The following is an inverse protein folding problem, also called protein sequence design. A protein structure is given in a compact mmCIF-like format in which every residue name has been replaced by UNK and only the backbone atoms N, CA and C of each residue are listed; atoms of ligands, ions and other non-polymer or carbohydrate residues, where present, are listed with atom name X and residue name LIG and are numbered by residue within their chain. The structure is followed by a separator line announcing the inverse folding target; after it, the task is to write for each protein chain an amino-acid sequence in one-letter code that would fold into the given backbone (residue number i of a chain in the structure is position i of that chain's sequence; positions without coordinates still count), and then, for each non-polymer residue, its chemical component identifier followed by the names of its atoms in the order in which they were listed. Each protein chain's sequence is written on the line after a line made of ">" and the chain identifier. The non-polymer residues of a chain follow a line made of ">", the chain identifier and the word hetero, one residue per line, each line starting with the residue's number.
data_IF_943063262620
#
_entry.id   IF_943063262620
#
_cell.length_a   1.000
_cell.length_b   1.000
_cell.length_c   1.000
_cell.angle_alpha   90.00
_cell.angle_beta   90.00
_cell.angle_gamma   90.00
#
_symmetry.space_group_name_H-M   'P 1'
#
loop_
_entity.id
_entity.type
_entity.pdbx_description
1 polymer ?
#
# COMPACT_ATOMS: atom_id res chain seq x y z
N UNK A 1 18.48 6.03 59.18
CA UNK A 1 18.71 4.85 58.34
C UNK A 1 17.38 4.14 58.20
N UNK A 2 16.75 4.55 56.94
CA UNK A 2 15.66 3.71 55.81
C UNK A 2 16.21 4.00 54.65
N UNK A 3 17.30 3.32 54.36
CA UNK A 3 17.06 2.97 52.83
C UNK A 3 15.79 2.26 52.03
N UNK A 4 14.67 2.67 51.89
CA UNK A 4 13.85 2.24 51.07
C UNK A 4 14.60 2.08 50.11
N UNK A 5 14.11 0.79 49.79
CA UNK A 5 15.11 0.49 48.44
C UNK A 5 13.35 0.84 47.52
N UNK A 6 13.49 1.88 47.05
CA UNK A 6 12.71 1.92 45.61
C UNK A 6 12.89 1.27 44.32
N UNK A 7 11.95 0.18 44.44
CA UNK A 7 11.59 -0.88 43.86
C UNK A 7 12.10 -1.05 42.42
N UNK A 8 13.06 -1.30 42.22
CA UNK A 8 13.75 -1.04 40.40
C UNK A 8 12.15 -1.45 39.60
N UNK A 9 11.30 -0.31 38.96
CA UNK A 9 10.68 -0.74 37.86
C UNK A 9 11.61 -1.54 36.94
N UNK A 10 10.66 -3.12 37.07
CA UNK A 10 11.19 -4.16 36.08
C UNK A 10 10.30 -3.62 34.76
N UNK A 11 11.30 -3.83 33.59
CA UNK A 11 10.87 -4.08 32.51
C UNK A 11 10.40 -6.02 32.07
N UNK A 12 9.44 -5.86 31.62
CA UNK A 12 9.02 -7.21 30.91
C UNK A 12 9.27 -7.12 29.07
N UNK A 13 10.45 -8.08 28.65
CA UNK A 13 10.16 -8.36 27.17
C UNK A 13 10.20 -9.23 26.88
N UNK A 14 8.99 -9.56 25.70
CA UNK A 14 8.50 -10.89 25.33
C UNK A 14 9.55 -11.52 23.83
N UNK A 15 10.17 -12.35 23.92
CA UNK A 15 10.41 -12.98 22.18
C UNK A 15 9.42 -13.21 21.21
N UNK A 16 9.21 -11.71 20.33
CA UNK A 16 8.29 -12.21 19.50
C UNK A 16 8.50 -12.57 18.30
N UNK A 17 10.09 -12.34 18.03
CA UNK A 17 10.42 -13.44 16.63
C UNK A 17 12.24 -13.84 16.81
N UNK A 18 12.07 -15.05 16.29
CA UNK A 18 13.64 -15.90 16.26
C UNK A 18 14.47 -15.06 15.64
N UNK A 19 15.64 -15.62 15.92
CA UNK A 19 16.69 -14.98 15.36
C UNK A 19 16.65 -15.44 13.62
N UNK A 20 15.79 -16.98 13.71
CA UNK A 20 15.83 -17.21 12.30
C UNK A 20 15.16 -16.18 11.22
N UNK A 21 13.82 -15.87 11.85
CA UNK A 21 13.20 -14.72 11.33
C UNK A 21 13.96 -13.46 11.16
N UNK A 22 14.65 -13.43 11.48
CA UNK A 22 15.19 -12.01 11.62
C UNK A 22 16.05 -12.12 10.86
N UNK A 23 17.06 -13.27 10.36
CA UNK A 23 17.96 -13.17 9.63
C UNK A 23 17.24 -13.38 8.06
N UNK A 24 15.93 -14.08 8.33
CA UNK A 24 15.46 -14.12 6.44
C UNK A 24 14.82 -12.82 6.20
N UNK A 25 14.25 -11.52 7.58
CA UNK A 25 13.62 -10.82 7.34
C UNK A 25 15.38 -9.63 6.65
N UNK A 26 16.42 -9.70 7.51
CA UNK A 26 17.13 -8.88 6.99
C UNK A 26 17.71 -9.02 5.52
N UNK A 27 18.47 -10.71 4.82
CA UNK A 27 18.32 -11.32 3.67
C UNK A 27 17.38 -10.58 2.63
N UNK A 28 15.75 -10.58 3.77
CA UNK A 28 14.81 -9.49 2.42
C UNK A 28 14.98 -8.27 2.37
N UNK A 29 15.32 -7.31 3.44
CA UNK A 29 15.46 -6.20 3.19
C UNK A 29 17.00 -6.25 1.61
N UNK A 30 18.00 -6.96 1.96
CA UNK A 30 19.24 -6.38 1.21
C UNK A 30 19.14 -6.99 -0.04
N UNK A 31 18.18 -7.92 -0.32
CA UNK A 31 18.23 -8.80 -1.80
C UNK A 31 16.95 -7.72 -2.31
N UNK A 32 15.62 -7.21 -1.84
CA UNK A 32 14.84 -6.64 -2.26
C UNK A 32 15.54 -4.61 -2.46
N UNK A 33 16.22 -4.23 -1.47
CA UNK A 33 16.60 -3.36 -2.18
C UNK A 33 17.61 -3.05 -3.14
N UNK A 34 18.62 -4.58 -3.18
CA UNK A 34 19.38 -4.29 -4.20
C UNK A 34 18.81 -4.12 -5.65
N UNK A 35 17.41 -5.53 -5.48
CA UNK A 35 16.41 -5.49 -6.59
C UNK A 35 16.10 -4.37 -6.87
N UNK A 36 15.28 -3.53 -6.09
CA UNK A 36 14.70 -2.11 -6.71
C UNK A 36 15.67 -0.99 -6.76
N UNK A 37 17.34 -1.01 -6.06
CA UNK A 37 18.00 -0.20 -6.92
C UNK A 37 18.55 -0.55 -8.20
N UNK A 38 18.53 -1.60 -8.50
CA UNK A 38 18.86 -1.87 -9.65
C UNK A 38 17.98 -2.00 -11.03
N UNK A 39 16.60 -2.52 -10.41
CA UNK A 39 15.66 -2.19 -11.17
C UNK A 39 14.98 -1.19 -11.65
N UNK A 40 14.75 -0.31 -11.19
CA UNK A 40 14.14 1.05 -11.13
C UNK A 40 14.83 2.05 -12.00
N UNK A 41 16.53 2.17 -12.39
CA UNK A 41 16.66 2.47 -12.74
C UNK A 41 16.62 2.51 -14.48
N UNK A 42 16.17 1.51 -15.24
CA UNK A 42 16.03 0.89 -16.25
C UNK A 42 14.64 1.32 -16.63
N UNK A 43 13.78 1.33 -15.90
CA UNK A 43 12.26 1.71 -16.27
C UNK A 43 12.14 3.02 -16.34
N UNK A 44 12.79 3.98 -15.55
CA UNK A 44 13.33 5.62 -15.53
C UNK A 44 14.15 5.85 -16.12
N UNK A 45 15.25 5.74 -16.72
CA UNK A 45 16.47 6.03 -17.58
C UNK A 45 16.49 7.00 -17.62
N UNK A 46 15.79 8.18 -18.50
CA UNK A 46 15.83 9.20 -18.86
C UNK A 46 15.86 10.32 -17.84
N UNK A 47 15.65 9.89 -16.73
CA UNK A 47 15.92 10.76 -14.81
C UNK A 47 17.87 10.44 -14.53
N UNK A 48 18.01 12.05 -14.51
CA UNK A 48 19.43 11.74 -14.52
C UNK A 48 19.90 10.99 -13.03
N UNK A 49 18.71 10.75 -12.44
CA UNK A 49 18.95 10.10 -11.20
C UNK A 49 19.23 9.30 -11.10
N UNK A 50 18.64 8.04 -12.48
CA UNK A 50 19.07 6.90 -12.61
C UNK A 50 19.75 6.90 -13.36
N UNK A 51 20.42 7.44 -14.22
CA UNK A 51 21.57 7.76 -15.19
C UNK A 51 22.88 7.47 -14.32
N UNK A 52 22.73 8.61 -13.50
CA UNK A 52 23.86 8.50 -12.32
C UNK A 52 23.89 7.44 -11.56
N UNK A 53 22.77 6.56 -10.85
CA UNK A 53 22.82 4.89 -10.31
C UNK A 53 22.98 4.00 -11.21
N UNK A 54 22.89 4.28 -12.33
CA UNK A 54 23.80 3.56 -13.53
C UNK A 54 24.58 3.47 -13.61
N UNK A 55 25.66 4.61 -13.74
CA UNK A 55 27.31 5.10 -13.47
C UNK A 55 27.62 4.36 -12.20
N UNK A 56 27.26 4.42 -11.20
CA UNK A 56 28.15 4.35 -10.41
C UNK A 56 28.07 2.60 -9.82
N UNK A 57 27.10 2.47 -10.26
CA UNK A 57 26.82 0.76 -10.23
C UNK A 57 28.08 0.20 -11.37
N UNK A 58 28.88 0.78 -12.76
CA UNK A 58 29.68 0.00 -13.37
C UNK A 58 28.86 0.39 -14.34
N UNK A 59 28.01 0.67 -15.21
CA UNK A 59 26.86 0.69 -16.34
C UNK A 59 26.10 -0.53 -15.96
N UNK A 60 25.43 -0.11 -17.44
CA UNK A 60 24.34 -1.47 -17.76
C UNK A 60 24.58 -2.69 -17.22
N UNK A 61 26.01 -3.58 -17.73
CA UNK A 61 26.40 -4.72 -17.68
C UNK A 61 26.41 -5.11 -16.38
N UNK A 62 27.06 -4.42 -15.64
CA UNK A 62 27.08 -4.65 -14.03
C UNK A 62 26.13 -4.38 -13.14
N UNK A 63 24.95 -3.45 -13.08
CA UNK A 63 23.58 -3.27 -12.94
C UNK A 63 22.90 -4.27 -13.28
N UNK A 64 23.06 -5.21 -14.39
CA UNK A 64 22.22 -6.27 -14.86
C UNK A 64 22.71 -7.60 -14.17
N UNK A 65 24.43 -7.49 -14.18
CA UNK A 65 24.31 -8.82 -13.31
C UNK A 65 24.10 -8.36 -11.43
N UNK A 66 24.65 -7.38 -10.64
CA UNK A 66 23.81 -7.07 -9.73
C UNK A 66 22.80 -7.32 -9.55
N UNK A 67 21.69 -6.94 -10.27
CA UNK A 67 19.95 -7.30 -10.25
C UNK A 67 19.66 -8.89 -10.39
N UNK A 68 20.94 -9.80 -11.18
CA UNK A 68 20.43 -11.29 -11.13
C UNK A 68 21.49 -12.02 -9.52
N UNK A 69 22.23 -11.48 -9.12
CA UNK A 69 22.99 -11.85 -7.66
C UNK A 69 21.93 -11.17 -7.01
N UNK A 70 20.85 -10.39 -6.84
CA UNK A 70 20.10 -9.97 -5.98
C UNK A 70 18.48 -10.66 -6.28
N UNK A 71 18.32 -11.72 -7.36
CA UNK A 71 17.29 -12.02 -7.40
C UNK A 71 17.61 -13.86 -7.39
N UNK A 72 19.38 -14.20 -7.48
CA UNK A 72 19.22 -15.01 -7.07
C UNK A 72 19.30 -15.27 -5.34
N UNK A 73 19.70 -14.15 -4.89
CA UNK A 73 19.52 -14.19 -3.13
C UNK A 73 18.16 -14.63 -2.63
N UNK A 74 16.92 -13.44 -3.35
CA UNK A 74 15.75 -13.55 -2.94
C UNK A 74 15.12 -14.52 -3.31
N UNK A 75 15.23 -15.35 -4.55
CA UNK A 75 14.84 -16.63 -4.89
C UNK A 75 14.76 -17.91 -3.64
N UNK A 76 16.56 -17.47 -3.34
CA UNK A 76 17.01 -18.94 -2.58
C UNK A 76 16.60 -18.41 -1.00
N UNK A 77 16.12 -17.34 -0.93
CA UNK A 77 15.80 -17.16 0.48
C UNK A 77 13.75 -17.19 0.61
N UNK A 78 13.28 -17.42 -0.31
CA UNK A 78 11.68 -18.17 -0.65
C UNK A 78 11.64 -18.92 -1.22
N UNK A 79 12.82 -20.05 -1.27
CA UNK A 79 12.47 -21.18 -1.23
C UNK A 79 12.82 -22.05 -0.01
N UNK A 80 13.64 -21.00 0.92
CA UNK A 80 13.90 -21.54 1.85
C UNK A 80 13.12 -21.14 2.88
N UNK A 81 12.42 -20.12 3.06
CA UNK A 81 11.21 -19.61 3.80
C UNK A 81 9.94 -20.30 3.58
N UNK A 82 9.43 -20.76 2.08
CA UNK A 82 9.02 -21.97 1.71
C UNK A 82 8.67 -23.58 2.16
N UNK A 83 10.34 -23.77 2.32
CA UNK A 83 10.43 -25.29 3.66
C UNK A 83 10.46 -25.31 4.50
N UNK A 84 10.70 -24.11 5.45
CA UNK A 84 10.68 -23.58 6.74
C UNK A 84 9.30 -23.68 6.77
N UNK A 85 8.41 -23.37 6.61
CA UNK A 85 7.02 -22.76 6.80
C UNK A 85 6.32 -24.18 6.75
N UNK A 86 7.08 -24.97 5.75
CA UNK A 86 6.41 -26.56 5.05
C UNK A 86 7.19 -27.64 6.53
N UNK A 87 8.58 -27.36 6.72
CA UNK A 87 8.52 -28.79 7.63
C UNK A 87 8.95 -28.31 8.91
N UNK A 88 9.09 -27.11 9.23
CA UNK A 88 9.37 -27.23 10.85
C UNK A 88 8.13 -26.15 11.59
N UNK A 89 7.84 -27.31 12.88
CA UNK A 89 6.98 -26.71 13.76
C UNK A 89 6.46 -25.31 14.10
N UNK A 90 7.69 -24.55 14.35
CA UNK A 90 7.54 -23.11 14.58
C UNK A 90 7.03 -22.58 13.08
N UNK A 91 7.75 -22.40 11.89
CA UNK A 91 7.52 -22.78 10.36
C UNK A 91 5.81 -22.52 10.09
N UNK A 92 5.09 -23.95 10.16
CA UNK A 92 4.01 -23.80 10.23
C UNK A 92 3.31 -23.06 11.50
N UNK A 93 3.50 -23.23 12.38
CA UNK A 93 2.79 -22.64 13.18
C UNK A 93 2.52 -20.71 13.47
N UNK A 94 3.95 -20.44 12.44
CA UNK A 94 3.87 -19.03 12.13
C UNK A 94 3.23 -18.40 10.53
N UNK A 95 3.48 -19.26 10.05
CA UNK A 95 2.42 -19.56 8.29
C UNK A 95 1.23 -19.51 8.51
N UNK A 96 0.38 -20.26 9.63
CA UNK A 96 -0.76 -20.31 9.91
C UNK A 96 -1.27 -19.24 10.39
N UNK A 97 -0.94 -18.67 11.41
CA UNK A 97 -1.22 -17.42 12.13
C UNK A 97 -0.88 -16.27 11.23
N UNK A 98 0.03 -16.22 9.82
CA UNK A 98 0.03 -15.15 9.35
C UNK A 98 -0.77 -15.53 8.04
N UNK A 99 -1.98 -16.83 8.03
CA UNK A 99 -2.49 -16.37 6.82
C UNK A 99 -4.26 -16.01 6.68
N UNK A 100 -4.46 -15.22 6.65
CA UNK A 100 -5.77 -14.40 6.24
C UNK A 100 -7.02 -14.98 6.55
N UNK A 101 -7.82 -15.05 7.80
CA UNK A 101 -8.92 -15.75 7.61
C UNK A 101 -10.01 -14.78 8.50
N UNK A 102 -11.34 -15.06 8.21
CA UNK A 102 -12.60 -14.73 8.55
C UNK A 102 -12.26 -13.27 9.59
N UNK A 103 -11.87 -13.67 10.25
CA UNK A 103 -11.79 -12.96 11.84
C UNK A 103 -11.00 -11.38 11.30
N UNK A 104 -10.18 -11.36 10.08
CA UNK A 104 -9.38 -10.55 9.81
C UNK A 104 -10.19 -9.20 8.95
N UNK A 105 -11.33 -9.92 8.64
CA UNK A 105 -12.31 -9.11 7.99
C UNK A 105 -12.66 -8.56 8.82
N UNK A 106 -13.45 -8.76 9.82
CA UNK A 106 -13.77 -8.16 10.69
C UNK A 106 -13.54 -7.12 11.44
N UNK A 107 -12.31 -7.47 11.71
CA UNK A 107 -11.14 -6.49 12.23
C UNK A 107 -10.96 -5.24 11.65
N UNK A 108 -10.90 -5.66 10.30
CA UNK A 108 -10.48 -4.06 8.99
C UNK A 108 -12.14 -3.54 9.31
N UNK A 109 -13.16 -3.85 9.54
CA UNK A 109 -14.18 -3.25 9.31
C UNK A 109 -14.48 -2.77 10.45
N UNK A 110 -14.03 -3.08 11.66
CA UNK A 110 -13.97 -2.76 13.00
C UNK A 110 -13.15 -1.63 13.18
N UNK A 111 -12.04 -1.99 12.52
CA UNK A 111 -11.08 -0.82 12.53
C UNK A 111 -11.54 0.36 12.27
N UNK A 112 -12.35 0.52 10.74
CA UNK A 112 -13.17 1.49 9.67
C UNK A 112 -13.67 2.18 10.96
N UNK A 113 -14.62 1.67 11.19
CA UNK A 113 -15.76 1.95 12.09
C UNK A 113 -15.11 2.78 13.65
N UNK A 114 -14.53 2.25 13.97
CA UNK A 114 -13.40 2.90 14.45
C UNK A 114 -12.72 4.28 14.37
N UNK A 115 -12.18 4.09 13.20
CA UNK A 115 -11.70 5.70 12.92
C UNK A 115 -12.99 6.27 12.65
N UNK A 116 -14.21 6.12 12.19
CA UNK A 116 -14.99 6.82 11.80
C UNK A 116 -15.99 7.54 12.83
N UNK A 117 -15.07 6.54 14.37
CA UNK A 117 -16.13 7.09 15.69
C UNK A 117 -17.45 6.39 15.68
N UNK A 118 -17.82 5.27 15.11
CA UNK A 118 -18.87 4.33 15.12
C UNK A 118 -18.36 2.91 15.93
N UNK A 119 -17.31 3.05 16.11
CA UNK A 119 -16.75 2.03 17.30
C UNK A 119 -15.85 2.32 18.74
N UNK A 120 -16.62 2.19 19.77
CA UNK A 120 -15.81 2.58 20.61
C UNK A 120 -14.79 2.36 20.63
N UNK A 121 -14.30 0.92 20.36
CA UNK A 121 -12.97 0.80 20.73
C UNK A 121 -12.19 -0.04 19.23
N UNK A 122 -10.87 -0.41 19.35
CA UNK A 122 -10.05 -0.92 18.39
C UNK A 122 -10.25 -2.52 18.07
N UNK A 123 -9.84 -2.77 17.20
CA UNK A 123 -10.16 -4.30 17.06
C UNK A 123 -8.91 -4.82 17.89
N UNK A 124 -9.47 -6.13 18.50
CA UNK A 124 -8.85 -6.43 19.29
C UNK A 124 -7.57 -7.71 18.38
N UNK A 125 -6.38 -7.43 18.14
CA UNK A 125 -5.11 -8.09 17.19
C UNK A 125 -4.45 -9.22 17.97
N UNK A 126 -4.56 -10.48 17.86
CA UNK A 126 -3.77 -11.67 18.04
C UNK A 126 -2.42 -10.90 17.72
N UNK A 127 -1.67 -12.49 17.51
CA UNK A 127 -0.33 -12.35 17.52
C UNK A 127 0.06 -11.97 15.79
N UNK A 128 -0.65 -11.77 14.65
CA UNK A 128 -0.52 -10.93 13.59
C UNK A 128 -1.88 -9.86 13.52
N UNK A 129 -1.10 -8.61 13.63
CA UNK A 129 -2.72 -7.70 12.98
C UNK A 129 -3.19 -8.13 11.42
N UNK A 130 -4.00 -7.80 11.08
CA UNK A 130 -5.03 -8.07 9.93
C UNK A 130 -3.58 -7.15 8.57
N UNK A 131 -3.10 -5.69 8.98
CA UNK A 131 -2.09 -5.31 8.83
C UNK A 131 -0.77 -6.10 8.16
N UNK A 132 0.00 -6.48 9.63
CA UNK A 132 0.82 -7.25 9.19
C UNK A 132 0.54 -8.87 8.27
N UNK A 133 -0.56 -9.57 8.41
CA UNK A 133 -0.71 -10.18 7.11
C UNK A 133 -0.94 -9.68 6.23
N UNK A 134 -1.64 -8.59 5.49
CA UNK A 134 -1.98 -8.22 4.56
C UNK A 134 -0.04 -7.79 4.02
N UNK A 135 0.63 -7.38 4.10
CA UNK A 135 2.26 -7.05 4.09
C UNK A 135 2.78 -8.46 3.78
N UNK A 136 2.44 -9.38 4.74
CA UNK A 136 3.20 -10.50 4.44
C UNK A 136 2.38 -11.55 2.87
N UNK A 137 1.40 -11.49 3.10
CA UNK A 137 0.58 -12.09 1.94
C UNK A 137 1.22 -11.13 0.44
N UNK A 138 1.18 -9.50 0.74
CA UNK A 138 1.42 -9.27 -0.23
C UNK A 138 2.95 -9.68 -1.03
N UNK A 139 4.18 -9.47 -0.30
CA UNK A 139 5.46 -9.62 -0.20
C UNK A 139 5.30 -11.40 -1.27
N UNK A 140 4.67 -12.20 -0.39
CA UNK A 140 4.34 -13.42 -0.84
C UNK A 140 3.78 -13.74 -2.20
N UNK A 141 2.57 -12.75 -2.75
CA UNK A 141 2.24 -12.90 -3.81
C UNK A 141 3.32 -11.90 -5.14
N UNK A 142 3.78 -10.77 -4.47
CA UNK A 142 4.33 -10.00 -5.21
C UNK A 142 5.58 -10.71 -5.48
N UNK A 143 6.52 -11.38 -4.97
CA UNK A 143 7.21 -12.36 -4.94
C UNK A 143 7.37 -13.10 -6.20
N UNK A 144 6.10 -13.98 -5.93
CA UNK A 144 5.76 -15.13 -6.79
C UNK A 144 5.80 -14.41 -8.21
N UNK A 145 4.95 -13.34 -8.71
CA UNK A 145 5.14 -12.81 -9.69
C UNK A 145 6.51 -12.18 -10.54
N UNK A 146 7.13 -11.51 -9.20
CA UNK A 146 8.43 -11.05 -9.82
C UNK A 146 9.67 -12.17 -10.00
N UNK A 147 9.44 -13.70 -9.48
CA UNK A 147 10.09 -14.83 -10.05
C UNK A 147 9.67 -14.86 -11.21
N UNK A 148 8.87 -15.45 -11.30
CA UNK A 148 8.04 -16.04 -12.56
C UNK A 148 8.41 -15.23 -13.73
N UNK A 149 7.56 -13.82 -14.07
CA UNK A 149 7.97 -12.95 -15.29
C UNK A 149 9.68 -12.51 -14.88
N UNK A 150 10.98 -12.60 -13.63
CA UNK A 150 11.52 -12.83 -13.93
C UNK A 150 12.71 -13.77 -14.58
N UNK A 151 11.95 -14.93 -14.53
CA UNK A 151 12.43 -16.39 -15.02
C UNK A 151 12.05 -15.75 -16.53
N UNK A 152 10.95 -15.42 -17.28
CA UNK A 152 10.80 -15.53 -18.36
C UNK A 152 11.42 -14.31 -18.98
N UNK A 153 12.14 -12.89 -18.46
CA UNK A 153 13.15 -11.83 -18.73
C UNK A 153 14.34 -12.39 -18.71
N UNK A 154 14.60 -13.20 -18.11
CA UNK A 154 16.07 -13.70 -17.66
C UNK A 154 16.27 -14.45 -18.67
N UNK A 155 15.35 -15.17 -19.76
CA UNK A 155 16.34 -15.85 -20.66
C UNK A 155 14.86 -16.29 -21.89
N UNK A 156 14.64 -14.60 -22.80
CA UNK A 156 13.99 -13.97 -23.68
C UNK A 156 13.63 -14.79 -25.01
N UNK A 157 14.77 -15.56 -25.23
CA UNK A 157 15.11 -16.12 -26.20
C UNK A 157 14.18 -17.93 -26.17
N UNK A 158 14.83 -18.29 -25.38
CA UNK A 158 14.03 -19.52 -24.43
C UNK A 158 12.51 -19.51 -24.56
N UNK A 159 12.27 -18.39 -23.87
CA UNK A 159 10.67 -17.92 -23.52
C UNK A 159 10.23 -17.81 -24.48
N UNK A 160 10.74 -17.43 -25.65
CA UNK A 160 9.83 -16.92 -27.13
C UNK A 160 10.13 -18.30 -27.71
N UNK A 161 10.81 -19.33 -27.55
CA UNK A 161 10.72 -20.61 -27.71
C UNK A 161 9.56 -21.82 -27.75
N UNK A 162 8.75 -21.42 -26.54
CA UNK A 162 8.18 -22.12 -25.46
C UNK A 162 6.68 -21.44 -25.28
N UNK A 163 6.74 -20.45 -25.35
CA UNK A 163 5.64 -19.12 -25.54
C UNK A 163 5.29 -18.35 -26.61
N UNK A 164 4.18 -18.16 -27.02
CA UNK A 164 4.04 -16.42 -27.75
C UNK A 164 4.71 -15.21 -27.49
N UNK A 165 4.81 -14.80 -28.14
CA UNK A 165 5.37 -13.08 -27.78
C UNK A 165 4.57 -12.10 -27.33
N UNK A 166 3.31 -12.40 -26.87
CA UNK A 166 2.82 -11.97 -26.07
C UNK A 166 2.61 -12.06 -24.62
N UNK A 167 3.34 -13.16 -24.07
CA UNK A 167 3.78 -13.75 -22.83
C UNK A 167 4.81 -12.46 -22.32
N UNK A 168 5.75 -12.69 -22.84
CA UNK A 168 7.32 -12.03 -22.59
C UNK A 168 6.62 -10.52 -22.29
N UNK A 169 5.90 -9.92 -23.42
CA UNK A 169 5.24 -8.49 -23.25
C UNK A 169 4.84 -8.31 -22.23
N UNK A 170 3.62 -9.35 -21.76
CA UNK A 170 3.08 -9.28 -19.90
C UNK A 170 3.93 -9.50 -19.33
N UNK A 171 4.92 -10.75 -19.78
CA UNK A 171 5.98 -10.49 -18.40
C UNK A 171 6.66 -9.14 -18.35
N UNK A 172 7.12 -8.63 -18.84
CA UNK A 172 7.47 -7.12 -18.88
C UNK A 172 7.19 -6.33 -18.54
N UNK A 173 5.85 -6.04 -18.57
CA UNK A 173 5.08 -4.90 -17.94
C UNK A 173 4.45 -5.27 -16.52
N UNK A 174 4.21 -6.76 -16.48
CA UNK A 174 3.71 -7.17 -15.09
C UNK A 174 5.19 -6.93 -13.92
N UNK A 175 6.13 -7.31 -14.26
CA UNK A 175 7.47 -7.61 -13.63
C UNK A 175 7.44 -5.80 -13.24
N UNK A 176 7.62 -4.82 -14.16
CA UNK A 176 7.81 -3.44 -14.33
C UNK A 176 6.76 -2.70 -13.07
N UNK A 177 5.11 -3.44 -13.45
CA UNK A 177 4.63 -2.72 -12.37
C UNK A 177 4.28 -2.87 -11.18
N UNK A 178 4.73 -4.34 -10.55
CA UNK A 178 4.88 -5.28 -9.31
C UNK A 178 6.19 -4.69 -9.16
N UNK A 179 7.23 -4.63 -9.40
CA UNK A 179 8.23 -3.80 -8.76
C UNK A 179 7.92 -1.89 -8.45
N UNK A 180 7.63 -1.42 -8.73
CA UNK A 180 7.05 -0.26 -8.66
C UNK A 180 5.90 -0.22 -7.49
N UNK A 181 4.30 -0.94 -7.59
CA UNK A 181 3.66 -1.60 -6.61
C UNK A 181 4.54 -1.91 -5.31
N UNK A 182 5.34 -2.94 -5.54
CA UNK A 182 6.37 -3.41 -4.40
C UNK A 182 6.71 -2.19 -3.70
N UNK A 183 7.80 -1.74 -4.06
CA UNK A 183 8.65 0.01 -3.79
C UNK A 183 7.77 0.83 -3.53
N UNK A 184 6.92 1.39 -3.36
CA UNK A 184 5.65 2.25 -2.57
C UNK A 184 5.00 1.49 -1.68
N UNK A 185 5.08 0.34 -1.90
CA UNK A 185 3.81 -0.20 -0.84
C UNK A 185 5.02 -0.58 0.68
N UNK A 186 6.34 -0.75 0.02
CA UNK A 186 7.46 -0.51 1.42
C UNK A 186 7.84 0.84 2.06
N UNK A 187 7.91 1.61 1.07
CA UNK A 187 8.35 3.37 1.47
C UNK A 187 6.62 3.76 1.96
N UNK A 188 5.61 3.72 1.60
CA UNK A 188 4.84 4.32 2.29
C UNK A 188 3.54 3.49 3.44
N UNK A 189 3.70 2.15 3.15
CA UNK A 189 3.12 1.67 4.02
C UNK A 189 3.92 1.04 5.36
N UNK A 190 5.01 0.27 4.80
CA UNK A 190 5.34 -0.93 5.54
C UNK A 190 6.40 0.08 6.47
N UNK A 191 7.34 1.04 5.98
CA UNK A 191 8.07 2.06 6.61
C UNK A 191 7.21 2.93 7.65
N UNK A 192 6.00 3.60 7.24
CA UNK A 192 5.12 3.81 7.75
C UNK A 192 4.41 3.27 9.51
N UNK A 193 4.42 2.13 8.85
CA UNK A 193 3.82 1.20 10.11
C UNK A 193 4.78 0.65 10.79
N UNK A 194 5.89 0.32 10.55
CA UNK A 194 7.24 -0.08 11.54
C UNK A 194 8.33 0.65 11.38
N UNK A 195 8.44 2.51 11.27
CA UNK A 195 9.05 3.16 11.44
C UNK A 195 8.31 4.72 12.08
N UNK A 196 7.49 4.87 11.54
CA UNK A 196 7.02 5.96 11.31
C UNK A 196 5.93 6.16 12.28
N UNK A 197 4.89 4.99 12.55
CA UNK A 197 3.94 5.07 13.56
C UNK A 197 4.01 5.61 14.79
N UNK A 198 3.71 6.36 15.39
CA UNK A 198 3.74 6.99 17.00
C UNK A 198 3.71 6.49 17.68
N UNK A 199 3.58 4.78 17.80
CA UNK A 199 3.50 3.68 19.10
C UNK A 199 5.10 3.22 19.03
N UNK A 200 5.49 3.26 17.69
CA UNK A 200 6.92 2.65 17.64
C UNK A 200 7.73 3.70 17.03
N UNK A 201 8.01 5.19 16.99
CA UNK A 201 8.91 6.01 16.74
C UNK A 201 10.21 5.90 17.17
N UNK A 202 11.24 5.59 16.83
CA UNK A 202 11.91 5.89 15.50
C UNK A 202 11.88 4.23 14.78
N UNK A 203 11.24 3.40 14.90
CA UNK A 203 10.98 1.92 14.70
C UNK A 203 10.80 0.94 15.93
N UNK A 204 10.34 -0.21 15.30
CA UNK A 204 9.67 -1.09 16.02
C UNK A 204 11.02 -2.19 16.01
N UNK A 205 11.17 -2.44 17.31
CA UNK A 205 12.65 -2.97 17.91
C UNK A 205 12.65 -4.62 17.38
N UNK A 206 11.47 -5.33 17.12
CA UNK A 206 11.32 -6.47 17.07
C UNK A 206 11.91 -7.25 15.98
N UNK A 207 12.08 -6.14 14.70
CA UNK A 207 12.61 -7.15 13.28
C UNK A 207 14.34 -7.01 13.63
N UNK A 208 14.48 -6.32 14.78
CA UNK A 208 16.19 -6.52 15.11
C UNK A 208 16.67 -7.47 16.46
N UNK A 209 15.79 -6.84 17.53
CA UNK A 209 16.38 -7.81 18.50
C UNK A 209 15.67 -8.87 18.54
N UNK A 210 14.56 -8.91 18.45
CA UNK A 210 13.14 -9.95 18.32
C UNK A 210 12.53 -9.33 19.59
N UNK A 211 12.54 -8.46 20.32
CA UNK A 211 12.13 -8.70 21.46
C UNK A 211 10.97 -7.50 21.35
N UNK A 212 9.59 -7.31 21.98
CA UNK A 212 8.78 -6.50 22.22
C UNK A 212 8.55 -6.04 23.94
N UNK A 213 8.40 -4.62 24.69
CA UNK A 213 8.01 -4.59 25.98
C UNK A 213 6.68 -5.54 25.89
N UNK A 214 6.35 -5.65 27.48
CA UNK A 214 4.96 -6.09 27.52
C UNK A 214 3.90 -5.27 27.38
N UNK A 215 4.42 -3.73 27.70
CA UNK A 215 3.40 -2.48 27.63
C UNK A 215 2.79 -2.55 25.42
N UNK A 216 4.20 -3.13 24.94
CA UNK A 216 3.67 -3.10 23.13
C UNK A 216 3.10 -4.05 22.99
N UNK A 217 3.32 -5.32 23.52
CA UNK A 217 2.40 -6.50 23.33
C UNK A 217 0.82 -5.98 24.09
N UNK A 218 0.61 -6.03 25.11
CA UNK A 218 -0.62 -5.23 25.15
C UNK A 218 -1.40 -4.50 24.41
N UNK A 219 -0.82 -3.34 24.12
CA UNK A 219 -1.48 -2.26 23.21
C UNK A 219 -1.82 -3.23 21.55
N UNK A 220 -0.40 -3.98 21.26
CA UNK A 220 -0.67 -4.21 19.66
C UNK A 220 -1.13 -5.07 19.45
N UNK A 221 -0.63 -6.66 20.47
CA UNK A 221 -1.42 -7.70 20.76
C UNK A 221 -1.87 -8.36 21.52
N UNK A 222 -3.28 -7.69 22.02
CA UNK A 222 -3.54 -7.90 23.26
C UNK A 222 -4.13 -9.37 23.47
N UNK A 223 -4.37 -9.87 22.65
CA UNK A 223 -5.05 -11.60 22.37
C UNK A 223 -3.88 -12.47 22.70
N UNK A 224 -2.61 -11.96 22.38
CA UNK A 224 -1.23 -12.83 22.19
C UNK A 224 -0.79 -12.34 23.65
N UNK A 225 -1.03 -10.89 24.28
CA UNK A 225 -0.32 -10.83 25.56
C UNK A 225 -1.35 -11.76 26.72
N UNK A 226 -2.48 -11.49 26.93
CA UNK A 226 -3.26 -12.70 27.72
C UNK A 226 -3.22 -14.04 27.63
N UNK A 227 -2.57 -14.62 26.16
CA UNK A 227 -1.96 -16.08 26.88
C UNK A 227 -1.07 -16.20 26.82
N UNK A 228 0.26 -15.28 27.02
CA UNK A 228 1.43 -15.75 27.84
C UNK A 228 1.39 -14.37 28.93
N UNK A 229 0.62 -13.83 29.12
CA UNK A 229 1.06 -12.40 30.26
C UNK A 229 1.63 -13.65 31.53
N UNK A 230 0.91 -14.90 31.98
CA UNK A 230 1.31 -15.55 33.17
C UNK A 230 1.84 -16.19 33.21
N UNK A 231 2.83 -16.92 31.76
CA UNK A 231 3.69 -17.42 31.38
C UNK A 231 5.43 -17.05 31.93
N UNK A 232 6.06 -16.94 32.96
CA UNK A 232 7.57 -16.34 33.57
C UNK A 232 8.54 -16.78 32.95
N UNK A 233 8.40 -18.09 32.43
CA UNK A 233 9.59 -18.68 31.08
C UNK A 233 9.67 -18.09 29.96
N UNK A 234 8.30 -16.91 29.18
CA UNK A 234 8.87 -16.57 28.17
C UNK A 234 8.98 -14.78 28.26
N UNK A 235 8.75 -14.62 29.11
CA UNK A 235 9.36 -12.52 29.95
C UNK A 235 10.65 -12.94 30.42
N UNK A 236 11.54 -12.31 29.10
CA UNK A 236 12.59 -11.79 30.29
C UNK A 236 12.86 -10.09 30.75
N UNK A 237 13.06 -10.65 32.18
CA UNK A 237 12.91 -9.07 33.20
C UNK A 237 14.23 -8.46 33.48
N UNK A 238 13.79 -7.04 33.38
CA UNK A 238 15.32 -6.61 32.66
C UNK A 238 15.16 -4.93 33.78
N UNK A 239 15.75 -5.09 34.70
CA UNK A 239 15.83 -3.75 35.65
C UNK A 239 15.73 -2.66 34.70
N UNK A 240 15.04 -1.69 35.16
CA UNK A 240 15.03 -0.20 34.31
C UNK A 240 15.92 0.52 34.97
N UNK A 241 16.84 1.08 33.80
CA UNK A 241 17.89 2.00 34.38
C UNK A 241 17.45 3.14 35.25
N UNK A 242 17.93 3.89 36.16
CA UNK A 242 17.53 5.27 36.79
C UNK A 242 17.16 6.28 35.32
N UNK A 243 16.20 6.53 35.86
CA UNK A 243 15.74 8.03 35.20
C UNK A 243 16.64 8.85 35.38
N UNK A 244 16.85 9.51 34.33
CA UNK A 244 18.41 10.94 34.66
C UNK A 244 17.18 11.73 35.48
N UNK A 245 17.45 12.60 36.46
CA UNK A 245 16.54 13.23 37.32
C UNK A 245 15.68 14.62 36.34
N UNK A 246 14.28 14.08 36.25
CA UNK A 246 13.61 15.24 35.60
C UNK A 246 13.84 16.60 35.43
N UNK A 247 14.49 17.14 34.69
CA UNK A 247 14.69 18.81 34.44
C UNK A 247 13.96 19.05 35.72
N UNK A 248 14.57 20.20 36.12
CA UNK A 248 13.23 20.81 36.97
C UNK A 248 12.82 21.61 36.42
N UNK A 249 11.41 21.06 36.64
CA UNK A 249 10.12 21.66 35.93
C UNK A 249 9.71 23.50 36.29
N UNK A 250 10.94 24.35 35.81
CA UNK A 250 10.32 25.68 35.78
C UNK A 250 9.14 25.94 35.65
N UNK A 251 8.07 26.46 36.42
CA UNK A 251 7.13 26.39 36.17
C UNK A 251 6.68 27.61 35.17
N UNK A 252 5.99 26.74 34.39
CA UNK A 252 5.05 27.46 33.13
C UNK A 252 3.91 26.67 32.68
N UNK A 253 3.04 27.52 34.15
CA UNK A 253 1.48 27.19 33.65
C UNK A 253 1.24 27.89 32.06
N UNK A 254 0.96 26.64 31.37
CA UNK A 254 0.63 25.98 29.97
C UNK A 254 0.41 25.19 30.17
N UNK A 255 -1.92 25.53 29.52
CA UNK A 255 -2.36 24.35 29.33
C UNK A 255 -1.92 23.79 28.14
N UNK A 256 -1.17 23.14 27.43
CA UNK A 256 -0.83 22.55 26.45
C UNK A 256 -2.34 21.61 26.20
N UNK A 257 -3.31 21.87 24.70
CA UNK A 257 -4.46 22.20 24.33
C UNK A 257 -3.42 20.19 24.18
N UNK A 258 -3.84 18.60 24.18
CA UNK A 258 -3.76 18.07 23.96
C UNK A 258 -3.95 17.83 22.36
N UNK A 259 -2.35 17.57 22.01
CA UNK A 259 -2.22 17.53 20.17
C UNK A 259 -3.25 16.26 19.92
N UNK A 260 -4.61 16.21 19.73
CA UNK A 260 -4.84 15.38 19.33
C UNK A 260 -5.37 15.98 17.48
N UNK A 261 -4.61 15.17 16.69
CA UNK A 261 -5.08 15.08 15.27
C UNK A 261 -2.98 15.39 14.88
N UNK A 262 -2.53 14.11 13.98
CA UNK A 262 -2.60 13.80 12.81
C UNK A 262 -3.23 12.41 12.09
N UNK A 263 -3.82 11.67 13.21
CA UNK A 263 -4.48 10.44 12.60
C UNK A 263 -5.58 10.07 11.73
N UNK A 264 -6.12 11.60 11.40
CA UNK A 264 -7.44 11.61 10.33
C UNK A 264 -6.48 12.12 9.08
N UNK A 265 -5.68 12.41 8.96
CA UNK A 265 -4.71 12.62 7.58
C UNK A 265 -4.39 11.25 7.09
N UNK A 266 -3.73 11.01 8.51
CA UNK A 266 -3.01 9.89 8.02
C UNK A 266 -3.96 8.45 7.58
N UNK A 267 -5.39 8.12 7.81
CA UNK A 267 -6.39 7.41 7.88
C UNK A 267 -7.40 7.74 6.74
N UNK A 268 -7.65 8.86 6.14
CA UNK A 268 -7.52 9.16 5.15
C UNK A 268 -6.83 9.62 3.90
N UNK A 269 -5.41 9.57 4.14
CA UNK A 269 -4.68 8.70 3.13
C UNK A 269 -4.60 7.32 2.63
N UNK A 270 -4.78 6.08 3.74
CA UNK A 270 -4.42 5.03 3.95
C UNK A 270 -5.89 4.17 3.44
N UNK A 271 -6.91 5.12 3.44
CA UNK A 271 -8.45 4.45 3.12
C UNK A 271 -8.39 4.70 1.83
N UNK A 272 -8.04 6.19 0.96
CA UNK A 272 -8.00 6.41 0.08
C UNK A 272 -7.33 5.72 -0.92
N UNK A 273 -5.89 5.47 -0.10
CA UNK A 273 -5.20 3.96 -0.86
C UNK A 273 -5.18 2.86 -1.12
N UNK A 274 -5.96 2.45 -0.03
CA UNK A 274 -6.37 0.94 -0.36
C UNK A 274 -7.63 0.76 -0.97
N UNK A 275 -8.57 1.84 -0.61
CA UNK A 275 -9.69 1.68 -2.11
C UNK A 275 -9.14 1.83 -3.42
N UNK A 276 -8.53 3.01 -3.52
CA UNK A 276 -7.96 3.08 -5.24
C UNK A 276 -6.85 1.60 -5.57
N UNK A 277 -5.97 1.31 -4.74
CA UNK A 277 -5.37 0.11 -5.22
C UNK A 277 -5.81 -1.23 -5.04
N UNK A 278 -6.78 -1.90 -4.26
CA UNK A 278 -7.11 -3.00 -4.39
C UNK A 278 -8.26 -3.13 -4.59
N UNK A 279 -9.45 -2.47 -4.27
CA UNK A 279 -10.72 -2.83 -4.25
C UNK A 279 -11.26 -1.95 -5.64
N UNK A 280 -11.03 -0.91 -6.17
CA UNK A 280 -10.93 -0.57 -7.05
C UNK A 280 -11.10 -0.98 -8.70
N UNK A 281 -9.79 -2.34 -8.63
CA UNK A 281 -9.54 -2.94 -9.60
C UNK A 281 -10.85 -3.81 -9.71
N UNK A 282 -10.42 -4.85 -8.29
CA UNK A 282 -11.57 -6.26 -8.04
C UNK A 282 -12.84 -6.12 -9.14
N UNK A 283 -13.53 -4.58 -8.16
CA UNK A 283 -14.83 -4.32 -7.95
C UNK A 283 -15.44 -3.72 -9.84
N UNK A 284 -13.83 -3.38 -10.16
CA UNK A 284 -14.42 -2.44 -11.78
C UNK A 284 -14.12 -3.56 -12.50
N UNK A 285 -13.07 -3.82 -12.50
CA UNK A 285 -12.40 -5.01 -13.42
C UNK A 285 -13.42 -6.46 -13.89
N UNK A 286 -13.98 -7.06 -12.84
CA UNK A 286 -14.62 -8.37 -13.27
C UNK A 286 -15.76 -7.88 -13.67
N UNK A 287 -16.97 -6.76 -13.60
CA UNK A 287 -18.01 -6.79 -14.67
C UNK A 287 -17.64 -5.86 -15.81
N UNK A 288 -17.02 -5.09 -15.89
CA UNK A 288 -16.16 -4.13 -17.22
C UNK A 288 -15.72 -5.12 -18.15
N UNK A 289 -14.78 -5.87 -17.52
CA UNK A 289 -14.34 -7.41 -18.51
C UNK A 289 -15.45 -8.10 -18.62
N UNK A 290 -16.20 -8.88 -17.54
CA UNK A 290 -17.35 -9.88 -18.01
C UNK A 290 -18.01 -9.09 -19.19
N UNK A 291 -18.89 -7.86 -19.37
CA UNK A 291 -19.25 -6.85 -20.44
C UNK A 291 -19.06 -6.98 -21.26
N UNK A 292 -17.42 -6.07 -21.85
CA UNK A 292 -16.62 -6.90 -22.92
C UNK A 292 -16.40 -8.06 -23.38
N UNK A 293 -16.34 -8.93 -22.70
CA UNK A 293 -16.54 -10.05 -23.15
C UNK A 293 -17.57 -10.61 -23.54
N UNK A 294 -18.80 -10.17 -22.99
CA UNK A 294 -20.18 -10.68 -23.36
C UNK A 294 -20.21 -9.77 -24.99
N UNK A 295 -20.59 -8.35 -24.98
CA UNK A 295 -20.66 -8.05 -26.39
C UNK A 295 -19.71 -8.04 -27.33
N UNK A 296 -18.65 -8.61 -27.63
CA UNK A 296 -17.61 -8.66 -28.65
C UNK A 296 -16.86 -10.24 -28.37
N UNK A 297 -17.30 -11.30 -28.37
CA UNK A 297 -17.31 -12.40 -28.15
C UNK A 297 -15.81 -13.31 -29.11
N UNK A 298 -15.62 -12.33 -30.24
CA UNK A 298 -14.51 -13.03 -31.13
C UNK A 298 -13.61 -11.33 -31.28
N UNK A 299 -13.88 -10.72 -30.00
CA UNK A 299 -12.89 -9.37 -30.60
C UNK A 299 -11.66 -9.53 -29.38
N UNK A 300 -10.35 -10.53 -29.89
CA UNK A 300 -9.18 -10.32 -29.10
C UNK A 300 -8.87 -9.05 -29.20
N UNK A 301 -8.18 -8.29 -27.98
CA UNK A 301 -7.02 -6.86 -28.02
C UNK A 301 -8.24 -5.81 -27.09
N UNK A 302 -8.98 -5.97 -26.47
CA UNK A 302 -9.33 -4.36 -25.35
C UNK A 302 -8.53 -4.37 -23.98
N UNK A 303 -8.31 -5.23 -23.29
CA UNK A 303 -7.48 -5.51 -22.46
C UNK A 303 -6.61 -4.46 -21.90
N UNK A 304 -6.14 -4.18 -22.97
CA UNK A 304 -4.78 -3.05 -22.74
C UNK A 304 -5.48 -1.50 -23.05
N UNK A 305 -7.03 -1.45 -23.29
CA UNK A 305 -7.44 0.16 -23.25
C UNK A 305 -7.90 0.77 -21.91
N UNK A 306 -7.80 -0.13 -20.71
CA UNK A 306 -8.03 0.24 -19.94
C UNK A 306 -6.94 1.36 -18.88
N UNK A 307 -5.86 1.54 -19.48
CA UNK A 307 -4.29 2.31 -19.54
C UNK A 307 -5.33 3.70 -19.20
N UNK A 308 -5.68 3.84 -20.33
CA UNK A 308 -6.13 5.60 -19.99
C UNK A 308 -7.44 5.98 -18.93
N UNK A 309 -7.78 4.88 -18.29
CA UNK A 309 -8.78 5.37 -17.25
C UNK A 309 -7.69 5.34 -16.09
N UNK A 310 -6.38 4.65 -15.34
CA UNK A 310 -5.71 5.03 -15.16
C UNK A 310 -4.60 5.82 -14.69
N UNK A 311 -4.84 6.79 -16.12
CA UNK A 311 -4.39 7.96 -16.39
C UNK A 311 -4.76 8.86 -15.70
N UNK A 312 -6.41 8.95 -15.85
CA UNK A 312 -7.02 10.11 -15.32
C UNK A 312 -7.39 9.97 -13.98
N UNK A 313 -7.99 8.56 -13.12
CA UNK A 313 -7.88 8.57 -11.87
C UNK A 313 -6.42 9.40 -11.49
N UNK A 314 -5.34 9.19 -11.37
CA UNK A 314 -4.36 9.92 -10.92
C UNK A 314 -4.16 11.55 -10.93
N UNK A 315 -4.49 12.26 -11.93
CA UNK A 315 -4.72 13.50 -11.77
C UNK A 315 -6.15 14.32 -10.76
N UNK A 316 -6.87 13.05 -11.06
CA UNK A 316 -8.17 13.67 -10.09
C UNK A 316 -7.93 13.47 -8.40
N UNK A 317 -7.28 12.41 -8.34
CA UNK A 317 -7.02 11.72 -6.90
C UNK A 317 -5.78 12.85 -6.26
N UNK A 318 -4.59 13.44 -7.54
CA UNK A 318 -3.61 14.59 -7.04
C UNK A 318 -4.51 15.66 -6.58
N UNK A 319 -5.30 16.00 -7.32
CA UNK A 319 -6.23 17.43 -7.03
C UNK A 319 -7.14 17.10 -6.41
N UNK A 320 -7.55 16.02 -5.51
CA UNK A 320 -8.16 15.66 -4.67
C UNK A 320 -7.59 15.76 -3.35
N UNK A 321 -6.36 15.23 -3.17
CA UNK A 321 -5.36 15.16 -2.01
C UNK A 321 -4.70 16.42 -2.18
N UNK A 322 -4.32 17.32 -2.99
CA UNK A 322 -3.73 18.82 -2.99
C UNK A 322 -5.14 19.58 -2.29
N UNK A 323 -6.25 19.56 -2.95
CA UNK A 323 -7.38 20.30 -2.32
C UNK A 323 -7.59 20.27 -0.76
N UNK A 324 -7.88 18.47 -0.28
CA UNK A 324 -7.79 18.28 1.05
C UNK A 324 -6.69 18.93 2.05
N UNK A 325 -5.38 18.49 1.16
CA UNK A 325 -3.99 19.05 2.01
C UNK A 325 -4.28 20.49 2.07
N UNK A 326 -4.33 21.93 1.69
CA UNK A 326 -4.84 22.97 1.63
C UNK A 326 -5.98 23.70 2.48
N UNK A 327 -6.94 22.58 2.26
CA UNK A 327 -8.11 22.86 3.67
C UNK A 327 -7.66 22.24 4.65
N UNK A 328 -6.90 21.24 4.76
CA UNK A 328 -6.01 21.01 6.30
C UNK A 328 -5.36 21.95 6.86
N UNK A 329 -4.42 22.31 5.96
CA UNK A 329 -3.37 23.84 6.14
C UNK A 329 -4.37 24.69 6.75
N UNK A 330 -6.11 25.13 6.42
CA UNK A 330 -6.52 25.63 7.28
C UNK A 330 -7.64 25.46 8.22
N UNK A 331 -7.40 24.53 8.90
CA UNK A 331 -7.35 24.24 9.87
C UNK A 331 -9.44 23.97 10.12
N UNK A 332 -9.87 23.35 8.70
CA UNK A 332 -11.32 22.70 8.67
C UNK A 332 -11.23 21.81 8.23
N UNK A 333 -11.07 20.84 8.85
CA UNK A 333 -10.75 19.21 8.38
C UNK A 333 -12.10 18.23 8.22
N UNK A 334 -13.56 18.81 8.19
CA UNK A 334 -13.97 17.93 8.04
C UNK A 334 -14.41 18.47 6.96
N UNK A 335 -14.87 19.47 6.16
CA UNK A 335 -15.15 19.44 4.78
C UNK A 335 -14.10 19.25 3.78
N UNK A 336 -12.60 19.52 4.33
CA UNK A 336 -11.78 18.94 3.86
C UNK A 336 -11.98 16.88 3.24
N UNK A 337 -12.02 16.26 4.53
CA UNK A 337 -12.41 15.08 4.33
C UNK A 337 -13.72 14.96 3.04
N UNK A 338 -14.99 15.56 3.68
CA UNK A 338 -15.81 15.16 2.69
C UNK A 338 -15.60 15.62 0.78
N UNK A 339 -15.73 16.64 1.60
CA UNK A 339 -15.44 16.94 0.03
C UNK A 339 -13.89 16.65 -1.35
N UNK A 340 -12.81 16.18 -0.88
CA UNK A 340 -11.88 15.39 -0.94
C UNK A 340 -12.34 13.86 -1.36
N UNK A 341 -13.35 13.43 -0.33
CA UNK A 341 -14.03 11.88 -0.75
C UNK A 341 -15.09 11.55 -1.39
N UNK A 342 -15.53 13.13 -1.95
CA UNK A 342 -17.14 12.72 -2.61
C UNK A 342 -16.49 13.42 -3.92
N UNK A 343 -15.93 14.03 -4.31
CA UNK A 343 -15.06 14.15 -4.81
C UNK A 343 -14.39 13.06 -6.03
N UNK A 344 -13.68 12.58 -5.11
CA UNK A 344 -13.10 11.33 -5.63
C UNK A 344 -14.01 10.31 -6.04
N UNK A 345 -15.46 10.45 -5.34
CA UNK A 345 -15.88 9.05 -5.73
C UNK A 345 -16.73 9.53 -6.80
N UNK A 346 -17.14 10.18 -6.56
CA UNK A 346 -18.04 10.99 -7.88
C UNK A 346 -17.42 10.88 -9.47
N UNK A 347 -15.76 11.75 -9.12
CA UNK A 347 -15.39 11.65 -10.35
C UNK A 347 -15.04 10.21 -10.89
N UNK A 348 -14.83 9.05 -9.82
CA UNK A 348 -14.55 7.65 -9.79
C UNK A 348 -15.90 6.60 -10.36
N UNK A 349 -17.00 7.19 -9.80
CA UNK A 349 -18.44 6.65 -10.40
C UNK A 349 -19.18 6.57 -11.44
N UNK A 350 -19.43 7.90 -11.93
CA UNK A 350 -19.93 8.85 -12.52
C UNK A 350 -19.09 9.55 -13.70
N UNK A 351 -18.33 9.68 -13.59
CA UNK A 351 -17.09 9.96 -15.06
C UNK A 351 -17.22 9.02 -15.98
N UNK A 352 -17.06 7.82 -15.67
CA UNK A 352 -16.98 6.95 -16.78
C UNK A 352 -18.21 6.42 -17.52
N UNK A 353 -19.53 6.58 -16.33
CA UNK A 353 -20.47 6.28 -16.61
C UNK A 353 -21.44 7.20 -17.58
N UNK A 354 -21.56 8.91 -16.68
CA UNK A 354 -22.03 9.54 -17.73
C UNK A 354 -21.36 10.44 -19.11
N UNK A 355 -20.02 10.13 -19.17
CA UNK A 355 -19.83 10.43 -20.81
C UNK A 355 -18.79 8.67 -21.35
N UNK A 356 -18.58 8.32 -20.97
CA UNK A 356 -17.95 7.29 -21.54
C UNK A 356 -19.04 6.51 -22.28
N UNK A 357 -19.83 6.09 -21.65
CA UNK A 357 -21.29 5.25 -22.26
C UNK A 357 -21.66 5.81 -23.31
N UNK A 358 -22.08 7.08 -23.69
CA UNK A 358 -22.65 7.79 -24.21
C UNK A 358 -21.48 7.96 -25.66
N UNK A 359 -20.13 8.34 -24.78
CA UNK A 359 -18.94 8.28 -26.04
C UNK A 359 -19.00 7.24 -26.86
N UNK A 360 -18.75 5.86 -26.07
CA UNK A 360 -18.29 4.22 -26.71
C UNK A 360 -19.66 3.94 -27.49
N UNK A 361 -20.80 4.69 -27.55
CA UNK A 361 -22.57 4.41 -27.90
C UNK A 361 -22.00 5.41 -29.19
N UNK A 362 -21.84 6.41 -29.04
CA UNK A 362 -21.19 7.55 -30.25
C UNK A 362 -20.46 6.68 -31.14
N UNK A 363 -19.34 5.91 -30.80
CA UNK A 363 -18.11 5.45 -31.27
C UNK A 363 -18.97 4.34 -31.94
N UNK A 364 -19.56 3.69 -31.62
CA UNK A 364 -19.97 2.50 -32.24
C UNK A 364 -20.71 2.40 -33.61
N UNK A 365 -22.05 4.16 -32.98
CA UNK A 365 -22.90 3.90 -34.12
C UNK A 365 -21.67 5.30 -35.10
N UNK A 366 -20.62 5.56 -35.11
CA UNK A 366 -19.76 5.86 -36.11
C UNK A 366 -18.65 5.29 -37.04
N UNK A 367 -18.45 4.32 -36.04
CA UNK A 367 -17.46 2.79 -36.86
C UNK A 367 -18.32 2.01 -37.46
N UNK A 368 -19.64 2.25 -37.21
CA UNK A 368 -20.89 1.44 -38.53
C UNK A 368 -21.21 2.13 -39.75
N UNK A 369 -21.53 3.64 -39.36
CA UNK A 369 -21.73 4.56 -40.51
C UNK A 369 -20.81 4.78 -41.29
N UNK A 370 -19.38 4.61 -40.91
CA UNK A 370 -17.87 5.69 -41.28
C UNK A 370 -16.87 4.55 -41.19
N UNK A 371 -16.49 3.35 -41.28
CA UNK A 371 -15.60 2.24 -40.83
C UNK A 371 -14.59 3.17 -41.35
N UNK A 372 -14.49 3.95 -42.39
CA UNK A 372 -13.08 4.18 -42.92
C UNK A 372 -11.93 5.50 -41.68
N UNK A 373 -13.42 6.17 -41.01
CA UNK A 373 -13.20 7.14 -40.46
C UNK A 373 -12.63 6.71 -39.13
N UNK A 374 -13.34 5.18 -38.78
CA UNK A 374 -13.25 4.67 -37.78
C UNK A 374 -11.80 4.40 -37.51
N UNK A 375 -11.11 3.80 -38.40
CA UNK A 375 -9.71 3.44 -38.71
C UNK A 375 -8.62 3.95 -38.38
N UNK A 376 -8.87 5.75 -38.44
CA UNK A 376 -7.95 6.70 -38.22
C UNK A 376 -7.41 6.73 -37.01
N UNK A 377 -6.11 6.68 -36.33
CA UNK A 377 -5.72 6.23 -35.09
C UNK A 377 -5.20 8.22 -34.64
N UNK A 378 -5.62 8.63 -35.56
CA UNK A 378 -5.67 10.19 -35.05
C UNK A 378 -6.74 10.91 -35.04
N UNK A 379 -8.13 10.48 -35.53
CA UNK A 379 -9.22 10.92 -34.72
C UNK A 379 -9.75 10.07 -34.24
N UNK A 380 -8.76 8.96 -33.68
CA UNK A 380 -9.22 8.02 -32.33
C UNK A 380 -8.62 8.72 -31.21
N UNK A 381 -7.36 9.42 -31.26
CA UNK A 381 -6.75 10.15 -30.23
C UNK A 381 -7.60 11.48 -30.21
N UNK A 382 -8.07 11.89 -31.22
CA UNK A 382 -8.19 13.38 -30.96
C UNK A 382 -9.64 13.11 -30.13
N UNK A 383 -10.62 12.01 -30.66
CA UNK A 383 -11.59 12.21 -29.73
C UNK A 383 -11.94 11.58 -28.82
N UNK A 384 -11.01 11.12 -28.01
CA UNK A 384 -10.67 10.33 -26.97
C UNK A 384 -10.12 11.33 -26.02
N UNK A 385 -9.25 12.85 -26.56
CA UNK A 385 -8.85 13.51 -26.24
C UNK A 385 -10.30 14.61 -25.54
N UNK A 386 -11.16 14.85 -26.58
CA UNK A 386 -11.97 15.66 -25.88
C UNK A 386 -13.10 14.95 -25.13
N UNK A 387 -13.29 13.67 -25.14
CA UNK A 387 -13.69 12.80 -23.98
C UNK A 387 -13.63 13.03 -22.54
N UNK A 388 -12.23 12.85 -22.97
CA UNK A 388 -11.41 13.27 -21.54
C UNK A 388 -11.34 14.43 -20.60
N UNK A 389 -10.91 15.69 -21.99
CA UNK A 389 -11.07 16.93 -21.49
C UNK A 389 -12.57 17.35 -20.61
N UNK A 390 -13.88 16.83 -21.62
CA UNK A 390 -15.24 16.96 -20.93
C UNK A 390 -15.25 16.38 -19.64
N UNK A 391 -15.05 15.02 -19.48
CA UNK A 391 -15.03 14.31 -17.98
C UNK A 391 -14.68 14.82 -17.05
N UNK A 392 -13.06 15.57 -17.15
CA UNK A 392 -12.67 16.24 -16.36
C UNK A 392 -13.02 17.91 -16.22
N UNK A 393 -13.78 18.24 -16.71
CA UNK A 393 -14.75 19.55 -16.70
C UNK A 393 -16.18 19.21 -15.90
N UNK A 394 -16.27 18.69 -15.74
CA UNK A 394 -17.71 18.07 -15.68
C UNK A 394 -17.72 17.63 -13.83
N UNK A 395 -16.55 16.73 -13.76
CA UNK A 395 -15.56 16.55 -12.28
C UNK A 395 -15.54 17.85 -11.72
N UNK A 396 -14.84 18.40 -12.17
CA UNK A 396 -14.39 19.83 -11.62
C UNK A 396 -15.95 20.72 -11.41
N UNK A 397 -16.44 21.24 -12.43
CA UNK A 397 -17.81 21.35 -12.14
C UNK A 397 -18.82 21.10 -10.22
N UNK A 398 -18.76 19.63 -10.71
CA UNK A 398 -19.81 19.11 -9.50
C UNK A 398 -18.82 19.44 -8.33
N UNK A 399 -17.39 19.68 -8.07
CA UNK A 399 -16.79 19.48 -7.16
C UNK A 399 -17.02 21.26 -6.37
N UNK A 400 -16.92 22.24 -7.48
CA UNK A 400 -17.18 23.35 -6.50
C UNK A 400 -18.44 23.36 -7.02
N UNK A 401 -19.48 22.76 -7.43
CA UNK A 401 -20.92 22.94 -7.06
C UNK A 401 -21.28 22.38 -5.51
N UNK A 402 -20.50 20.79 -5.09
CA UNK A 402 -21.01 20.23 -4.08
C UNK A 402 -20.31 21.41 -2.89
N UNK A 403 -18.89 21.99 -2.68
CA UNK A 403 -18.56 22.84 -1.62
C UNK A 403 -19.44 23.76 -1.81
N UNK A 404 -20.14 24.60 -2.79
CA UNK A 404 -21.31 25.89 -2.34
C UNK A 404 -22.29 25.30 -2.26
N UNK A 405 -22.74 23.88 -1.96
CA UNK A 405 -23.86 23.56 -1.12
C UNK A 405 -23.87 23.08 0.29
N UNK A 406 -22.59 22.60 0.82
CA UNK A 406 -21.83 22.44 1.61
C UNK A 406 -21.80 23.74 2.46
N UNK A 407 -21.19 24.48 1.96
CA UNK A 407 -21.34 25.98 2.64
C UNK A 407 -22.99 26.80 3.26
N UNK A 408 -23.88 26.19 2.37
CA UNK A 408 -25.05 26.61 2.59
C UNK A 408 -25.82 25.32 3.95
N UNK A 409 -25.61 24.03 4.04
CA UNK A 409 -26.28 23.42 5.06
C UNK A 409 -25.01 24.02 6.23
N UNK A 410 -23.79 24.10 6.16
CA UNK A 410 -23.50 24.87 7.62
C UNK A 410 -24.05 25.88 8.04
N UNK A 411 -24.87 26.77 7.50
CA UNK A 411 -25.93 27.65 7.55
C UNK A 411 -27.17 27.08 8.24
N UNK A 412 -27.61 25.87 8.17
CA UNK A 412 -28.69 25.44 8.79
C UNK A 412 -28.69 24.62 9.62
N UNK A 413 -27.37 24.34 10.15
CA UNK A 413 -26.79 23.56 11.22
C UNK A 413 -26.30 24.37 12.54
N UNK A 414 -25.96 26.11 12.48
CA UNK A 414 -26.15 27.31 13.52
C UNK A 414 -27.01 27.63 13.72
#
# INVERSE_FOLDING_TARGET
>A
MSSEVQERETIRYYQRLSLNQRIQHAVLIFSFTLLVVTGMPVRYYESPVSKGLVELMGGMEARALLHRIGAVIFIALCVYHALYTVFTPRGRQEFVALFPWIKDAKDIIQQLLYYFGLAKEMPRFDRYSWIEKFEYLAVAWGGTIMILTGFVLWFPSKAMMIFPKWVVDVARVAHSYEALLAFLSIIIWHFYTVHLSPDFFPMNPAFITGKLTEEQMRHHHPLEYERVRDRKELWEEVPRAPLPPEPAVVGQGSTHPMLRRPVVSVVTFTAAGAAAGIVAPLLAYLPFALAAWVLNPKGNFWGISLMPVYLLILPCMVVGAVSALVDALKRRPFASALYGSLGAAVGFCLGPVLVWLPAASIWHLISWLWPKVAANETVLQVGFWIVAVLSLGVGAWLAVWARRQGAKIGEWIQ
#
